data_IF_399242150785
#
_entry.id   IF_399242150785
#
_cell.length_a   1.000
_cell.length_b   1.000
_cell.length_c   1.000
_cell.angle_alpha   90.00
_cell.angle_beta   90.00
_cell.angle_gamma   90.00
#
_symmetry.space_group_name_H-M   'P 1'
#
loop_
_entity.id
_entity.type
_entity.pdbx_description
1 polymer ?
#
# COMPACT_ATOMS: atom_id res chain seq x y z
N UNK A 1 -14.10 -13.26 -13.67
CA UNK A 1 -13.21 -14.80 -14.14
C UNK A 1 -13.90 -15.80 -15.03
N UNK A 2 -15.09 -15.27 -15.78
CA UNK A 2 -15.20 -16.40 -16.68
C UNK A 2 -14.92 -16.24 -18.43
N UNK A 3 -14.01 -15.39 -18.57
CA UNK A 3 -13.62 -15.21 -20.38
C UNK A 3 -12.64 -15.44 -20.44
N UNK A 4 -11.90 -16.51 -19.62
CA UNK A 4 -10.38 -16.94 -19.81
C UNK A 4 -10.43 -17.92 -19.66
N UNK A 5 -11.53 -18.70 -18.99
CA UNK A 5 -11.85 -20.25 -19.07
C UNK A 5 -12.01 -20.74 -19.64
N UNK A 6 -13.59 -19.80 -20.98
CA UNK A 6 -13.95 -20.43 -21.60
C UNK A 6 -12.74 -19.66 -23.61
N UNK A 7 -11.92 -19.75 -22.61
CA UNK A 7 -10.86 -19.96 -23.91
C UNK A 7 -9.63 -21.58 -24.05
N UNK A 8 -10.18 -22.33 -23.08
CA UNK A 8 -9.37 -23.28 -22.47
C UNK A 8 -8.25 -23.05 -22.26
N UNK A 9 -7.52 -21.82 -21.82
CA UNK A 9 -6.23 -21.14 -21.53
C UNK A 9 -6.17 -21.52 -19.54
N UNK A 10 -5.26 -22.48 -19.67
CA UNK A 10 -4.82 -22.90 -18.29
C UNK A 10 -4.44 -21.69 -17.50
N UNK A 11 -4.91 -21.15 -16.74
CA UNK A 11 -4.47 -19.65 -16.22
C UNK A 11 -4.61 -19.71 -14.21
N UNK A 12 -3.85 -18.56 -14.04
CA UNK A 12 -3.62 -19.20 -12.44
C UNK A 12 -3.88 -18.02 -11.97
N UNK A 13 -4.75 -17.63 -11.29
CA UNK A 13 -4.78 -16.44 -10.32
C UNK A 13 -3.34 -16.08 -9.20
N UNK A 14 -2.22 -15.49 -9.46
CA UNK A 14 -1.65 -15.15 -8.77
C UNK A 14 -1.56 -14.06 -8.11
N UNK A 15 -1.49 -13.69 -6.33
CA UNK A 15 -1.85 -12.69 -5.86
C UNK A 15 -0.09 -12.12 -5.16
N UNK A 16 -0.41 -11.05 -5.51
CA UNK A 16 0.85 -10.57 -5.45
C UNK A 16 1.03 -9.62 -4.80
N UNK A 17 1.43 -9.25 -3.13
CA UNK A 17 1.33 -7.97 -2.14
C UNK A 17 2.60 -6.99 -2.68
N UNK A 18 2.55 -5.53 -3.17
CA UNK A 18 3.40 -5.12 -3.51
C UNK A 18 3.59 -3.56 -2.92
N UNK A 19 4.74 -3.07 -1.73
CA UNK A 19 4.86 -1.77 -1.43
C UNK A 19 4.82 -1.12 -2.39
N UNK A 20 3.62 0.06 -2.59
CA UNK A 20 3.57 0.60 -3.88
C UNK A 20 4.21 2.35 -3.41
N UNK A 21 4.20 2.57 -2.11
CA UNK A 21 4.66 3.97 -1.29
C UNK A 21 4.55 3.72 0.10
N UNK A 22 4.72 4.79 0.42
CA UNK A 22 5.17 4.99 2.49
C UNK A 22 4.24 6.25 2.31
N UNK A 23 3.45 5.96 3.43
CA UNK A 23 2.42 7.10 3.79
C UNK A 23 3.03 7.15 5.26
N UNK A 24 2.78 8.61 5.76
CA UNK A 24 3.57 8.79 7.04
C UNK A 24 2.50 9.14 8.04
N UNK A 25 2.27 8.54 9.17
CA UNK A 25 1.31 8.99 10.54
C UNK A 25 2.21 9.82 11.04
N UNK A 26 1.62 10.82 11.60
CA UNK A 26 2.11 11.79 12.87
C UNK A 26 1.46 11.31 13.48
N UNK A 27 1.60 11.11 15.12
CA UNK A 27 1.32 10.24 16.14
C UNK A 27 1.59 11.57 17.91
N UNK A 28 0.86 10.86 18.74
CA UNK A 28 1.24 11.44 19.98
C UNK A 28 1.55 9.71 20.50
N UNK A 29 2.55 9.58 21.22
CA UNK A 29 2.79 8.24 22.08
C UNK A 29 1.56 7.78 22.78
N UNK A 30 1.77 6.13 22.69
CA UNK A 30 0.66 5.31 23.59
C UNK A 30 0.61 5.99 25.10
N UNK A 31 -0.83 6.21 25.53
CA UNK A 31 -0.81 6.72 26.37
C UNK A 31 -1.08 4.97 27.53
N UNK A 32 -0.84 5.39 29.24
CA UNK A 32 -0.91 4.39 29.88
C UNK A 32 -2.66 3.16 30.24
N UNK A 33 -3.60 4.39 28.98
CA UNK A 33 -4.97 3.35 28.97
C UNK A 33 -5.42 4.27 28.26
N UNK A 34 -6.64 3.31 27.95
CA UNK A 34 -7.20 4.19 26.94
C UNK A 34 -8.12 4.83 27.49
N UNK A 35 -8.49 5.25 28.84
CA UNK A 35 -9.25 6.19 29.53
C UNK A 35 -8.19 7.73 29.24
N UNK A 36 -6.67 7.18 29.67
CA UNK A 36 -6.36 8.53 29.30
C UNK A 36 -6.09 8.80 28.22
N UNK A 37 -5.72 8.23 27.03
CA UNK A 37 -6.28 8.75 25.52
C UNK A 37 -7.61 9.17 25.29
N UNK A 38 -8.46 8.73 25.55
CA UNK A 38 -9.60 9.78 25.63
C UNK A 38 -9.91 10.77 26.16
N UNK A 39 -8.88 11.18 27.43
CA UNK A 39 -9.12 12.61 27.87
C UNK A 39 -8.13 13.33 26.90
N UNK A 40 -6.90 13.24 26.55
CA UNK A 40 -5.83 13.57 25.88
C UNK A 40 -6.65 13.89 24.19
N UNK A 41 -7.59 13.03 23.92
CA UNK A 41 -8.42 13.10 22.72
C UNK A 41 -9.09 14.52 22.90
N UNK A 42 -10.09 14.40 24.14
CA UNK A 42 -10.73 15.42 24.17
C UNK A 42 -10.03 17.27 24.08
N UNK A 43 -9.24 16.57 24.49
CA UNK A 43 -8.56 17.76 25.17
C UNK A 43 -7.71 18.40 23.75
N UNK A 44 -7.27 18.00 22.51
CA UNK A 44 -7.11 18.08 21.16
C UNK A 44 -8.16 18.94 21.02
N UNK A 45 -9.07 17.97 20.98
CA UNK A 45 -10.46 18.19 20.12
C UNK A 45 -11.12 19.88 20.40
N UNK A 46 -11.04 20.25 22.14
CA UNK A 46 -11.31 21.36 22.48
C UNK A 46 -10.40 22.15 21.81
N UNK A 47 -9.12 22.01 21.08
CA UNK A 47 -8.38 23.11 20.65
C UNK A 47 -8.26 22.67 19.22
N UNK A 48 -9.14 22.52 18.63
CA UNK A 48 -9.73 22.22 17.14
C UNK A 48 -8.94 21.59 16.17
N UNK A 49 -8.19 21.18 16.85
CA UNK A 49 -7.18 19.29 16.53
C UNK A 49 -7.79 18.76 15.89
N UNK A 50 -7.82 18.31 14.87
CA UNK A 50 -8.31 17.12 14.43
C UNK A 50 -7.21 15.75 14.81
N UNK A 51 -7.60 15.08 15.35
CA UNK A 51 -6.97 13.69 15.96
C UNK A 51 -8.30 12.20 16.48
N UNK A 52 -7.00 11.24 16.59
CA UNK A 52 -7.84 10.45 16.87
C UNK A 52 -7.61 9.42 17.21
N UNK A 53 -7.69 8.32 18.73
CA UNK A 53 -7.43 7.22 18.87
C UNK A 53 -7.01 6.00 18.47
N UNK A 54 -5.67 5.28 18.35
CA UNK A 54 -5.35 4.68 17.73
C UNK A 54 -5.63 3.21 19.00
N UNK A 55 -6.49 2.34 17.70
CA UNK A 55 -7.30 1.28 18.86
C UNK A 55 -6.36 0.38 18.71
N UNK A 56 -5.82 -0.04 18.04
CA UNK A 56 -4.85 -1.31 17.50
C UNK A 56 -3.50 -1.52 17.07
N UNK A 57 -2.66 -2.39 17.18
CA UNK A 57 -1.21 -2.49 17.00
C UNK A 57 -0.59 -1.98 18.44
N UNK A 58 1.17 -2.09 18.05
CA UNK A 58 1.59 -1.72 18.91
C UNK A 58 1.45 -0.09 19.79
N UNK A 59 1.07 0.81 18.55
CA UNK A 59 0.69 1.90 18.88
C UNK A 59 -0.82 1.89 19.42
N UNK A 60 -1.71 1.43 20.01
CA UNK A 60 -2.90 1.09 20.96
C UNK A 60 -2.72 1.87 22.30
N UNK A 61 -3.59 2.74 22.14
CA UNK A 61 -3.86 4.15 22.79
C UNK A 61 -2.87 5.69 22.82
N UNK A 62 -1.91 5.28 21.21
CA UNK A 62 -2.10 6.45 21.09
C UNK A 62 -2.44 7.35 20.56
N UNK A 63 -2.00 8.59 20.27
CA UNK A 63 -3.13 9.75 19.35
C UNK A 63 -2.69 10.02 17.74
N UNK A 64 -3.83 9.57 16.41
CA UNK A 64 -3.40 9.99 15.16
C UNK A 64 -3.48 11.45 15.58
N UNK A 65 -2.42 12.21 14.86
CA UNK A 65 -2.57 13.72 14.18
C UNK A 65 -2.62 13.96 12.78
N UNK A 66 -2.45 13.15 11.91
CA UNK A 66 -2.85 13.02 10.75
C UNK A 66 -1.88 11.38 10.22
N UNK A 67 -2.42 11.71 8.76
CA UNK A 67 -1.25 10.69 7.75
C UNK A 67 -1.51 10.88 6.19
N UNK A 68 -0.07 11.30 6.13
CA UNK A 68 0.41 11.96 4.85
C UNK A 68 1.27 11.15 4.34
N UNK A 69 0.61 11.44 2.76
CA UNK A 69 1.62 10.64 1.57
C UNK A 69 2.99 10.47 1.56
N UNK A 70 3.11 11.81 1.80
CA UNK A 70 5.07 12.26 1.58
C UNK A 70 5.38 12.71 3.26
N UNK A 71 6.83 12.25 3.43
CA UNK A 71 7.79 12.95 4.37
C UNK A 71 7.62 14.38 4.78
N UNK A 72 7.50 15.36 3.77
CA UNK A 72 8.24 16.84 3.65
C UNK A 72 6.54 17.45 4.51
N UNK A 73 5.16 17.35 3.93
CA UNK A 73 3.87 17.82 4.75
C UNK A 73 4.32 16.88 6.25
N UNK A 74 4.37 15.97 6.69
CA UNK A 74 4.31 15.32 7.80
C UNK A 74 5.34 15.77 8.65
N UNK A 75 6.60 15.85 8.34
CA UNK A 75 7.45 16.82 8.69
C UNK A 75 7.46 18.26 9.21
N UNK A 76 6.88 18.83 8.51
CA UNK A 76 5.98 20.24 8.46
C UNK A 76 4.95 19.73 9.94
N UNK A 77 4.14 18.85 9.77
CA UNK A 77 3.15 18.46 10.47
C UNK A 77 3.45 18.45 12.38
N UNK A 78 4.85 17.59 12.07
CA UNK A 78 5.59 17.16 13.33
C UNK A 78 6.30 18.79 13.94
N UNK A 79 6.82 19.38 13.04
CA UNK A 79 7.58 20.56 13.70
C UNK A 79 6.40 21.67 14.35
N UNK A 80 5.53 21.90 13.52
CA UNK A 80 4.01 22.65 14.21
C UNK A 80 3.53 22.25 15.78
N UNK A 81 3.30 20.92 15.59
CA UNK A 81 2.68 20.18 17.14
C UNK A 81 3.77 20.15 17.94
N UNK A 82 5.63 20.64 17.85
CA UNK A 82 6.04 20.60 18.59
C UNK A 82 6.34 21.53 19.17
N UNK A 83 6.02 22.95 18.51
CA UNK A 83 6.29 24.74 18.46
C UNK A 83 4.88 24.35 19.26
N UNK A 84 3.18 24.07 19.37
CA UNK A 84 2.73 24.39 19.89
C UNK A 84 2.65 23.42 21.12
N UNK A 85 3.66 22.75 21.98
CA UNK A 85 4.34 22.46 22.51
C UNK A 85 3.71 20.99 23.26
N UNK A 86 3.55 19.95 21.95
CA UNK A 86 3.60 18.75 22.04
C UNK A 86 4.83 17.84 22.11
N UNK A 87 4.63 16.54 22.10
CA UNK A 87 5.90 15.66 21.96
C UNK A 87 5.61 14.34 20.40
N UNK A 88 5.18 15.21 19.45
CA UNK A 88 4.67 13.88 18.54
C UNK A 88 6.14 13.28 17.45
N UNK A 89 5.78 12.35 17.49
CA UNK A 89 6.67 11.16 16.62
C UNK A 89 5.93 11.08 15.37
N UNK A 90 6.67 10.79 13.88
CA UNK A 90 6.82 10.21 13.07
C UNK A 90 6.79 8.79 12.86
N UNK A 91 6.14 7.66 11.54
CA UNK A 91 6.31 6.45 11.50
C UNK A 91 5.66 6.11 9.80
N UNK A 92 6.69 5.77 9.33
CA UNK A 92 6.56 5.30 8.21
C UNK A 92 5.56 4.03 8.06
N UNK A 93 4.73 3.64 7.10
CA UNK A 93 3.32 2.97 6.97
C UNK A 93 3.79 2.61 5.55
N UNK A 94 4.27 1.58 5.58
CA UNK A 94 4.02 0.67 3.70
C UNK A 94 3.15 0.61 3.53
N UNK A 95 2.70 0.84 2.36
CA UNK A 95 1.79 1.79 1.49
C UNK A 95 1.28 -0.03 0.66
N UNK A 96 0.87 -0.70 1.15
CA UNK A 96 0.75 -2.69 0.33
C UNK A 96 -0.32 -2.20 -0.33
N UNK A 97 -0.24 -2.74 -1.97
CA UNK A 97 -0.84 -2.80 -2.65
C UNK A 97 -1.26 -4.49 -3.47
N UNK A 98 -2.24 -5.05 -3.16
CA UNK A 98 -2.73 -6.44 -3.65
C UNK A 98 -2.96 -6.11 -5.37
N UNK A 99 -1.80 -6.74 -5.65
CA UNK A 99 -1.84 -6.86 -7.43
C UNK A 99 -2.55 -7.92 -7.22
N UNK A 100 -2.97 -8.41 -8.49
CA UNK A 100 -3.69 -9.49 -9.43
C UNK A 100 -3.04 -9.90 -10.33
N UNK A 101 -2.05 -11.23 -10.79
CA UNK A 101 -1.61 -11.10 -12.00
C UNK A 101 -2.73 -12.80 -12.75
N UNK A 102 -2.64 -12.95 -13.71
CA UNK A 102 -3.04 -13.86 -14.54
C UNK A 102 -1.69 -14.11 -15.00
N UNK A 103 -1.58 -15.81 -14.64
CA UNK A 103 -0.37 -16.17 -15.28
C UNK A 103 -0.73 -17.47 -16.03
N UNK A 104 -0.34 -17.31 -17.48
CA UNK A 104 -0.48 -17.78 -18.62
C UNK A 104 0.61 -18.90 -18.11
N UNK A 105 -0.01 -20.08 -18.51
CA UNK A 105 1.00 -21.47 -18.92
C UNK A 105 1.96 -21.06 -20.39
N UNK A 106 3.16 -22.02 -20.25
CA UNK A 106 3.69 -21.41 -21.86
C UNK A 106 2.93 -22.56 -23.20
N UNK A 107 2.41 -23.51 -22.78
CA UNK A 107 1.73 -24.10 -23.65
C UNK A 107 0.51 -23.22 -24.07
N UNK A 108 -0.26 -22.06 -23.22
CA UNK A 108 -1.33 -21.59 -23.57
C UNK A 108 -0.91 -19.94 -23.96
N UNK A 109 0.51 -19.87 -24.11
CA UNK A 109 1.26 -18.70 -24.62
C UNK A 109 0.58 -18.52 -25.72
N UNK A 110 1.13 -19.39 -26.54
CA UNK A 110 0.26 -19.22 -28.07
C UNK A 110 -0.96 -18.82 -28.31
N UNK A 111 -1.91 -19.09 -27.71
CA UNK A 111 -3.07 -19.01 -27.73
C UNK A 111 -3.76 -17.41 -27.12
N UNK A 112 -2.70 -16.94 -26.70
CA UNK A 112 -2.02 -15.55 -26.67
C UNK A 112 -1.73 -14.54 -27.74
N UNK A 113 -2.86 -14.29 -29.26
CA UNK A 113 -2.41 -13.52 -30.48
C UNK A 113 -2.63 -12.27 -30.24
N UNK A 114 -2.09 -11.50 -31.08
CA UNK A 114 -2.23 -9.89 -30.64
C UNK A 114 -3.84 -9.45 -30.49
N UNK A 115 -4.89 -9.80 -31.26
CA UNK A 115 -6.26 -9.65 -31.30
C UNK A 115 -6.93 -10.28 -30.38
N UNK A 116 -6.66 -11.42 -29.04
CA UNK A 116 -7.11 -11.13 -27.94
C UNK A 116 -6.32 -10.31 -26.72
N UNK A 117 -5.49 -10.10 -26.75
CA UNK A 117 -4.80 -9.08 -26.33
C UNK A 117 -5.27 -7.59 -26.48
N UNK A 118 -5.53 -6.98 -27.69
CA UNK A 118 -6.19 -5.69 -27.88
C UNK A 118 -8.10 -6.23 -27.18
N UNK A 119 -8.34 -7.25 -27.37
CA UNK A 119 -9.87 -7.27 -27.18
C UNK A 119 -9.69 -7.47 -25.29
N UNK A 120 -8.54 -7.86 -24.95
CA UNK A 120 -8.62 -7.63 -23.67
C UNK A 120 -8.30 -6.26 -22.82
N UNK A 121 -7.48 -5.45 -23.89
CA UNK A 121 -7.00 -4.24 -23.10
C UNK A 121 -8.25 -3.35 -23.65
N UNK A 122 -8.90 -3.39 -24.49
CA UNK A 122 -10.27 -3.12 -24.59
C UNK A 122 -10.89 -2.87 -23.66
N UNK A 123 -11.70 -4.09 -22.85
CA UNK A 123 -12.18 -4.78 -21.81
C UNK A 123 -11.83 -4.40 -20.95
N UNK A 124 -10.55 -4.17 -20.60
CA UNK A 124 -9.80 -3.80 -19.01
C UNK A 124 -8.75 -2.33 -19.01
N UNK A 125 -9.23 -1.55 -19.31
CA UNK A 125 -7.96 -0.25 -20.20
C UNK A 125 -6.82 -0.38 -18.84
N UNK A 126 -6.87 -0.75 -17.75
CA UNK A 126 -5.83 -0.87 -16.66
C UNK A 126 -5.25 -1.92 -16.76
N UNK A 127 -5.57 -3.31 -17.39
CA UNK A 127 -4.31 -4.51 -17.98
C UNK A 127 -2.98 -3.79 -18.32
N UNK A 128 -2.32 -4.43 -17.34
CA UNK A 128 -0.95 -4.48 -18.21
C UNK A 128 0.17 -5.50 -18.25
N UNK A 129 0.40 -6.14 -19.08
CA UNK A 129 1.22 -7.14 -19.40
C UNK A 129 2.60 -6.85 -19.20
N UNK A 130 3.13 -8.24 -18.70
CA UNK A 130 4.40 -8.43 -18.59
C UNK A 130 4.80 -9.87 -19.74
N UNK A 131 6.07 -9.48 -20.35
CA UNK A 131 6.17 -11.41 -20.96
C UNK A 131 7.46 -11.21 -20.24
N UNK A 132 7.22 -12.09 -19.13
CA UNK A 132 9.10 -12.66 -18.52
C UNK A 132 9.11 -13.79 -19.53
N UNK A 133 10.74 -13.11 -19.66
CA UNK A 133 11.32 -14.39 -20.41
C UNK A 133 11.48 -15.59 -19.58
N UNK A 134 11.08 -16.92 -20.56
CA UNK A 134 11.08 -18.42 -19.79
C UNK A 134 12.51 -18.54 -18.65
N UNK A 135 12.18 -19.10 -17.32
CA UNK A 135 13.27 -19.14 -16.44
C UNK A 135 13.84 -20.70 -17.31
N UNK A 136 15.06 -20.35 -17.58
CA UNK A 136 16.20 -21.81 -18.29
C UNK A 136 17.19 -20.72 -19.05
N UNK A 137 17.31 -19.59 -18.89
CA UNK A 137 18.44 -19.09 -19.81
C UNK A 137 19.14 -18.20 -18.76
N UNK A 138 20.23 -18.63 -17.34
CA UNK A 138 21.12 -17.95 -16.38
C UNK A 138 21.71 -17.54 -17.41
N UNK A 139 22.79 -16.17 -18.00
CA UNK A 139 23.40 -16.15 -18.44
C UNK A 139 24.08 -15.52 -17.10
N UNK A 140 24.98 -15.20 -16.42
CA UNK A 140 25.60 -14.08 -15.25
C UNK A 140 26.53 -13.41 -15.88
N UNK A 141 25.41 -12.53 -15.40
CA UNK A 141 26.13 -10.68 -15.87
C UNK A 141 27.04 -10.02 -14.78
N UNK A 142 28.54 -10.72 -14.98
CA UNK A 142 29.48 -10.33 -14.35
C UNK A 142 29.49 -8.49 -14.04
N UNK A 143 29.50 -8.05 -13.06
CA UNK A 143 29.59 -6.24 -13.03
C UNK A 143 30.85 -6.18 -13.06
N UNK A 144 31.39 -5.43 -13.75
CA UNK A 144 32.79 -4.51 -13.85
C UNK A 144 32.19 -3.15 -13.94
#
# INVERSE_FOLDING_TARGET
MQRLLSLDIASGLERFERIVAEDYLVYLPPLASRHAALQRLKELQARKIDSYVIAQGDLTNGISLGVFSRAEPAGAAVRRFREAGYEPAMRELPQVRQDYWVRVAPKGARLFDEHLMDSLVQSFPRLRQLKKECEGVASPVRLE
#
